data_IF_169481824367
#
_entry.id   IF_169481824367
#
_cell.length_a   1.000
_cell.length_b   1.000
_cell.length_c   1.000
_cell.angle_alpha   90.00
_cell.angle_beta   90.00
_cell.angle_gamma   90.00
#
_symmetry.space_group_name_H-M   'P 1'
#
loop_
_entity.id
_entity.type
_entity.pdbx_description
1 polymer ?
#
# COMPACT_ATOMS: atom_id res chain seq x y z
N UNK A 1 22.83 37.66 9.96
CA UNK A 1 23.77 36.21 10.54
C UNK A 1 23.40 36.75 12.21
N UNK A 2 23.39 37.78 12.95
CA UNK A 2 23.55 38.79 13.75
C UNK A 2 22.46 37.88 14.73
N UNK A 3 21.39 38.50 14.09
CA UNK A 3 19.82 37.65 14.53
C UNK A 3 19.47 36.50 14.77
N UNK A 4 20.24 35.59 14.46
CA UNK A 4 19.85 34.08 14.30
C UNK A 4 20.87 34.25 15.45
N UNK A 5 21.84 34.66 15.54
CA UNK A 5 22.91 33.78 16.72
C UNK A 5 22.53 34.43 18.36
N UNK A 6 21.73 35.21 17.87
CA UNK A 6 21.17 36.20 19.20
C UNK A 6 19.89 35.10 19.69
N UNK A 7 18.81 34.80 18.63
CA UNK A 7 18.02 33.67 19.08
C UNK A 7 18.37 32.66 19.26
N UNK A 8 19.69 32.14 18.88
CA UNK A 8 20.32 30.63 19.64
C UNK A 8 20.39 31.25 20.85
N UNK A 9 21.78 31.86 21.22
CA UNK A 9 21.90 32.25 22.24
C UNK A 9 21.10 32.50 23.30
N UNK A 10 19.42 33.12 23.54
CA UNK A 10 18.64 33.43 23.96
C UNK A 10 17.23 31.28 24.37
N UNK A 11 17.63 30.75 22.95
CA UNK A 11 16.93 29.54 22.95
C UNK A 11 18.05 28.67 24.09
N UNK A 12 19.78 28.62 23.70
CA UNK A 12 20.65 27.59 24.66
C UNK A 12 21.21 28.15 25.96
N UNK A 13 20.06 27.49 26.50
CA UNK A 13 21.06 27.93 28.11
C UNK A 13 21.08 26.38 28.63
N UNK A 14 22.52 25.94 28.38
CA UNK A 14 23.23 24.68 28.76
C UNK A 14 22.99 24.19 30.02
N UNK A 15 22.70 25.17 31.01
CA UNK A 15 22.30 24.97 32.24
C UNK A 15 20.64 24.67 32.33
N UNK A 16 19.58 25.09 31.52
CA UNK A 16 18.36 24.76 31.57
C UNK A 16 18.00 22.97 31.42
N UNK A 17 19.20 23.04 30.12
CA UNK A 17 18.54 21.29 29.28
C UNK A 17 19.30 20.44 30.37
N UNK A 18 20.57 20.84 31.04
CA UNK A 18 21.26 19.48 32.14
C UNK A 18 19.83 19.65 33.22
N UNK A 19 19.58 20.90 33.95
CA UNK A 19 18.31 20.58 34.52
C UNK A 19 17.22 19.58 34.57
N UNK A 20 16.54 19.59 32.87
CA UNK A 20 15.90 18.94 32.17
C UNK A 20 16.40 17.45 32.21
N UNK A 21 17.48 17.38 31.85
CA UNK A 21 17.93 15.95 31.86
C UNK A 21 18.03 14.85 32.86
N UNK A 22 18.07 16.34 33.84
CA UNK A 22 18.35 15.21 35.47
C UNK A 22 17.58 15.28 36.06
N UNK A 23 16.26 15.71 35.45
CA UNK A 23 14.87 15.73 36.08
C UNK A 23 14.14 14.42 35.67
N UNK A 24 13.88 13.99 33.98
CA UNK A 24 13.69 13.05 33.58
C UNK A 24 14.05 11.77 34.10
N UNK A 25 15.56 11.74 34.60
CA UNK A 25 16.16 10.55 35.51
C UNK A 25 15.43 10.42 36.59
N UNK A 26 15.42 11.17 37.36
CA UNK A 26 14.58 11.07 38.94
C UNK A 26 13.01 10.20 38.60
N UNK A 27 12.18 10.31 37.90
CA UNK A 27 10.92 9.73 37.73
C UNK A 27 10.90 8.91 36.55
N UNK A 28 12.21 7.99 36.43
CA UNK A 28 11.76 7.29 35.39
C UNK A 28 10.88 6.60 34.91
N UNK A 29 9.45 6.26 36.19
CA UNK A 29 8.36 5.06 35.44
C UNK A 29 7.42 5.82 34.86
N UNK A 30 7.55 7.24 35.48
CA UNK A 30 6.11 8.11 34.94
C UNK A 30 6.82 8.85 33.35
N UNK A 31 8.16 9.06 33.44
CA UNK A 31 9.24 9.45 32.33
C UNK A 31 8.63 8.13 31.19
N UNK A 32 8.82 6.76 31.39
CA UNK A 32 8.71 6.06 31.08
C UNK A 32 7.01 5.41 30.04
N UNK A 33 6.28 5.74 30.85
CA UNK A 33 4.74 5.64 30.32
C UNK A 33 4.59 6.90 29.43
N UNK A 34 5.04 7.73 29.68
CA UNK A 34 4.71 9.04 28.61
C UNK A 34 5.48 8.28 27.30
N UNK A 35 6.81 8.27 27.82
CA UNK A 35 7.33 7.68 26.52
C UNK A 35 6.68 6.20 25.60
N UNK A 36 6.04 5.69 26.04
CA UNK A 36 5.56 4.30 25.69
C UNK A 36 4.39 5.14 24.57
N UNK A 37 3.15 6.36 25.14
CA UNK A 37 2.10 6.89 24.46
C UNK A 37 2.92 7.56 23.16
N UNK A 38 4.20 8.34 23.26
CA UNK A 38 4.68 8.96 22.33
C UNK A 38 5.04 7.65 20.76
N UNK A 39 6.13 6.86 21.66
CA UNK A 39 6.15 6.05 21.12
C UNK A 39 5.30 4.95 19.83
N UNK A 40 4.02 4.96 20.41
CA UNK A 40 3.11 4.28 20.09
C UNK A 40 2.68 5.09 18.48
N UNK A 41 2.30 6.30 19.20
CA UNK A 41 2.37 7.80 18.47
C UNK A 41 2.69 7.45 17.21
N UNK A 42 3.94 7.77 16.92
CA UNK A 42 5.16 7.82 15.82
C UNK A 42 5.25 6.42 15.08
N UNK A 43 5.04 5.26 16.03
CA UNK A 43 4.76 3.99 15.02
C UNK A 43 3.44 4.15 14.13
N UNK A 44 2.75 5.11 14.84
CA UNK A 44 1.61 4.56 13.96
C UNK A 44 1.50 5.38 12.86
N UNK A 45 2.31 6.49 13.01
CA UNK A 45 2.33 7.50 11.97
C UNK A 45 3.58 6.90 10.66
N UNK A 46 4.97 6.59 11.28
CA UNK A 46 5.65 6.33 10.37
C UNK A 46 5.52 4.74 9.61
N UNK A 47 4.98 3.62 10.78
CA UNK A 47 4.98 2.23 10.29
C UNK A 47 3.94 2.50 9.17
N UNK A 48 2.18 2.73 9.67
CA UNK A 48 1.69 2.81 8.85
C UNK A 48 1.60 3.73 7.46
N UNK A 49 2.40 5.22 7.95
CA UNK A 49 2.76 5.67 6.89
C UNK A 49 3.80 5.26 5.50
N UNK A 50 4.77 4.36 5.69
CA UNK A 50 5.70 3.68 5.22
C UNK A 50 5.23 2.48 4.45
N UNK A 51 4.11 1.42 5.33
CA UNK A 51 3.62 0.58 4.67
C UNK A 51 2.61 1.65 3.47
N UNK A 52 1.56 2.42 3.63
CA UNK A 52 0.62 3.05 2.68
C UNK A 52 1.40 3.48 1.29
N UNK A 53 2.57 4.53 1.90
CA UNK A 53 3.66 4.88 1.15
C UNK A 53 4.26 3.69 -0.11
N UNK A 54 4.26 2.65 0.05
CA UNK A 54 4.87 1.28 -0.19
C UNK A 54 3.66 0.98 -1.28
N UNK A 55 2.68 0.65 -0.66
CA UNK A 55 1.24 0.54 -1.74
C UNK A 55 1.25 1.63 -2.79
N UNK A 56 1.26 2.65 -2.58
CA UNK A 56 1.16 3.70 -3.57
C UNK A 56 2.00 3.65 -4.79
N UNK A 57 3.38 3.64 -4.20
CA UNK A 57 4.79 3.12 -4.84
C UNK A 57 4.63 1.50 -5.98
N UNK A 58 4.15 1.06 -5.47
CA UNK A 58 3.63 -0.50 -6.23
C UNK A 58 2.43 -0.25 -6.93
N UNK A 59 1.97 0.47 -6.72
CA UNK A 59 0.29 1.04 -7.95
C UNK A 59 1.20 1.66 -8.91
N UNK A 60 2.51 2.81 -8.81
CA UNK A 60 2.89 3.59 -9.66
C UNK A 60 3.28 2.38 -10.33
N UNK A 61 4.41 2.11 -10.17
CA UNK A 61 5.32 0.76 -10.91
C UNK A 61 4.43 0.05 -11.50
N UNK A 62 2.91 -0.66 -11.45
CA UNK A 62 2.23 -1.63 -11.94
C UNK A 62 1.83 -0.58 -12.93
N UNK A 63 1.13 0.75 -12.79
CA UNK A 63 0.69 1.92 -13.82
C UNK A 63 1.54 1.83 -14.99
N UNK A 64 3.03 2.27 -14.48
CA UNK A 64 4.39 2.09 -15.65
C UNK A 64 4.31 0.96 -16.33
N UNK A 65 4.45 -0.01 -15.48
CA UNK A 65 4.48 -1.37 -16.13
C UNK A 65 3.49 -1.52 -17.81
N UNK A 66 2.51 -1.18 -17.15
CA UNK A 66 1.01 -1.79 -18.06
C UNK A 66 0.66 -0.28 -18.93
N UNK A 67 1.13 0.92 -18.84
CA UNK A 67 1.45 2.24 -19.31
C UNK A 67 1.19 2.27 -21.11
N UNK A 68 1.65 0.88 -21.60
CA UNK A 68 1.48 0.30 -23.34
C UNK A 68 0.48 0.19 -23.37
N UNK A 69 -0.38 -0.41 -22.50
CA UNK A 69 -1.58 -1.36 -23.41
C UNK A 69 -3.50 -0.78 -22.46
N UNK A 70 -4.10 -1.25 -23.78
CA UNK A 70 -5.43 -1.23 -23.30
C UNK A 70 -6.35 -2.36 -23.07
N UNK A 71 -7.19 -2.02 -22.00
CA UNK A 71 -7.90 -3.63 -21.82
C UNK A 71 -9.74 -3.56 -22.32
N UNK A 72 -10.05 -3.83 -23.03
CA UNK A 72 -11.69 -3.87 -23.74
C UNK A 72 -11.85 -5.52 -22.92
N UNK A 73 -12.68 -4.69 -22.24
CA UNK A 73 -14.43 -5.66 -21.50
C UNK A 73 -15.73 -5.57 -22.65
N UNK A 74 -16.23 -6.58 -23.17
CA UNK A 74 -17.66 -6.44 -24.00
C UNK A 74 -18.71 -5.80 -22.63
N UNK A 75 -19.68 -5.49 -22.77
CA UNK A 75 -20.53 -5.11 -21.65
C UNK A 75 -22.21 -5.54 -23.02
N UNK A 76 -22.01 -5.91 -23.79
CA UNK A 76 -23.23 -6.37 -24.87
C UNK A 76 -23.30 -7.86 -24.65
N UNK A 77 -25.07 -7.89 -24.21
CA UNK A 77 -25.63 -8.80 -23.82
C UNK A 77 -25.85 -10.26 -24.88
N UNK A 78 -24.74 -10.84 -25.10
CA UNK A 78 -24.99 -12.58 -25.83
C UNK A 78 -25.81 -12.99 -25.23
N UNK A 79 -26.96 -13.85 -26.30
CA UNK A 79 -27.62 -14.90 -25.79
C UNK A 79 -26.95 -16.39 -26.58
N UNK A 80 -26.62 -17.11 -25.53
CA UNK A 80 -25.78 -18.03 -26.22
C UNK A 80 -26.49 -19.19 -25.47
N UNK A 81 -27.52 -20.12 -26.07
CA UNK A 81 -28.34 -21.57 -25.57
C UNK A 81 -28.74 -21.17 -24.53
N UNK A 82 -29.58 -19.77 -24.53
CA UNK A 82 -30.84 -19.21 -23.73
C UNK A 82 -30.13 -18.76 -22.63
N UNK A 83 -28.74 -18.68 -22.39
CA UNK A 83 -27.79 -17.96 -21.28
C UNK A 83 -27.34 -16.40 -21.62
N UNK A 84 -27.30 -15.36 -21.19
CA UNK A 84 -26.68 -14.11 -21.35
C UNK A 84 -25.32 -14.43 -21.04
N UNK A 85 -24.58 -14.01 -21.90
CA UNK A 85 -23.09 -13.78 -21.72
C UNK A 85 -22.48 -12.72 -22.24
N UNK A 86 -21.40 -12.42 -21.86
CA UNK A 86 -20.50 -11.37 -22.07
C UNK A 86 -18.92 -11.97 -22.85
N UNK A 87 -18.83 -11.01 -23.56
CA UNK A 87 -17.29 -11.50 -24.67
C UNK A 87 -17.13 -11.30 -25.90
N UNK A 88 -16.28 -11.25 -26.09
CA UNK A 88 -15.81 -10.84 -27.88
C UNK A 88 -15.84 -12.53 -28.71
N UNK A 89 -16.67 -11.62 -29.77
CA UNK A 89 -16.09 -13.22 -30.40
C UNK A 89 -14.99 -12.72 -31.56
N UNK A 90 -14.28 -13.89 -32.47
CA UNK A 90 -13.27 -13.42 -33.10
C UNK A 90 -13.50 -11.90 -34.04
N UNK A 91 -14.84 -12.67 -34.87
CA UNK A 91 -15.41 -11.14 -35.60
C UNK A 91 -15.10 -9.82 -34.57
N UNK A 92 -15.35 -10.17 -33.52
CA UNK A 92 -14.96 -8.27 -32.55
C UNK A 92 -14.27 -8.36 -32.35
N UNK A 93 -13.01 -9.06 -32.10
CA UNK A 93 -11.55 -8.94 -32.30
C UNK A 93 -10.91 -8.60 -33.72
N UNK A 94 -11.57 -9.24 -34.77
CA UNK A 94 -10.93 -8.52 -35.86
C UNK A 94 -11.54 -6.91 -36.50
N UNK A 95 -12.72 -6.81 -35.51
CA UNK A 95 -12.99 -5.15 -36.20
C UNK A 95 -12.04 -4.16 -34.51
N UNK A 96 -11.79 -4.69 -33.66
CA UNK A 96 -10.89 -4.22 -32.65
C UNK A 96 -9.43 -3.98 -33.80
N UNK A 97 -9.57 -4.91 -34.39
CA UNK A 97 -7.52 -4.85 -35.00
C UNK A 97 -7.99 -3.69 -36.23
N UNK A 98 -8.56 -3.97 -36.61
CA UNK A 98 -9.29 -3.24 -37.69
C UNK A 98 -8.82 -1.56 -37.38
N UNK A 99 -9.83 -1.30 -36.17
CA UNK A 99 -9.63 0.09 -35.99
C UNK A 99 -7.92 0.79 -35.73
N UNK A 100 -7.44 -0.40 -34.27
CA UNK A 100 -5.93 -0.13 -34.48
C UNK A 100 -5.45 0.27 -35.54
N UNK A 101 -5.00 -1.10 -36.39
CA UNK A 101 -4.53 -0.77 -37.64
C UNK A 101 -4.69 0.67 -38.73
N UNK A 102 -5.49 1.59 -38.30
CA UNK A 102 -5.90 2.51 -38.69
C UNK A 102 -4.78 3.67 -38.26
N UNK A 103 -4.41 3.86 -36.91
CA UNK A 103 -3.37 4.20 -36.26
C UNK A 103 -2.31 4.00 -36.11
N UNK A 104 -1.79 2.39 -35.67
CA UNK A 104 -0.43 2.29 -35.89
C UNK A 104 -0.41 0.54 -36.54
N UNK A 105 0.93 0.46 -36.96
CA UNK A 105 1.72 -0.96 -37.35
C UNK A 105 1.94 -2.14 -36.09
N UNK A 106 2.43 -1.11 -35.35
CA UNK A 106 3.43 -1.58 -33.65
C UNK A 106 2.14 -2.05 -32.85
N UNK A 107 1.53 -3.13 -33.27
CA UNK A 107 0.91 -3.67 -31.97
C UNK A 107 0.53 -4.63 -31.97
N UNK A 108 -0.03 -5.51 -30.57
CA UNK A 108 -0.18 -6.80 -30.41
C UNK A 108 -1.62 -6.94 -29.51
N UNK A 109 -2.47 -8.24 -30.36
CA UNK A 109 -3.98 -7.89 -29.79
C UNK A 109 -3.69 -9.75 -28.85
N UNK A 110 -4.01 -9.45 -27.52
CA UNK A 110 -4.11 -10.50 -26.83
C UNK A 110 -5.71 -10.65 -26.53
N UNK A 111 -5.84 -11.90 -26.58
CA UNK A 111 -7.46 -12.33 -26.44
C UNK A 111 -7.24 -13.07 -24.91
N UNK A 112 -8.05 -12.96 -24.10
CA UNK A 112 -8.05 -13.56 -22.62
C UNK A 112 -9.52 -14.06 -22.59
N UNK A 113 -9.40 -15.34 -21.72
CA UNK A 113 -10.06 -16.09 -20.79
C UNK A 113 -10.19 -16.16 -19.99
N UNK A 114 -11.07 -16.14 -18.72
CA UNK A 114 -10.86 -16.23 -17.47
C UNK A 114 -12.15 -16.99 -17.00
N UNK A 115 -11.59 -17.93 -15.81
CA UNK A 115 -12.26 -18.75 -15.45
C UNK A 115 -12.03 -19.43 -13.61
N UNK A 116 -12.88 -20.30 -13.11
CA UNK A 116 -13.01 -20.61 -11.68
C UNK A 116 -12.82 -22.34 -11.81
N UNK A 117 -12.16 -22.83 -11.63
CA UNK A 117 -12.08 -24.58 -10.87
C UNK A 117 -11.66 -24.88 -9.79
N UNK A 118 -11.81 -25.50 -9.04
CA UNK A 118 -11.62 -26.68 -8.05
C UNK A 118 -10.08 -27.23 -7.97
N UNK A 119 -9.23 -26.97 -7.78
CA UNK A 119 -7.37 -28.11 -7.73
C UNK A 119 -6.88 -28.56 -7.04
N UNK A 120 -6.69 -29.35 -7.15
CA UNK A 120 -6.25 -30.58 -5.71
C UNK A 120 -4.72 -30.24 -6.03
N UNK A 121 -3.80 -30.47 -5.38
CA UNK A 121 -2.56 -30.66 -4.54
C UNK A 121 -2.29 -31.44 -3.62
N UNK A 122 -2.35 -32.69 -3.82
CA UNK A 122 -1.96 -33.71 -2.84
C UNK A 122 -3.47 -33.99 -1.76
N UNK A 123 -3.22 -33.90 -0.95
CA UNK A 123 -4.69 -33.83 -0.04
C UNK A 123 -5.23 -32.15 0.03
N UNK A 124 -4.81 -31.48 0.25
CA UNK A 124 -5.32 -29.97 -0.11
C UNK A 124 -5.86 -29.19 -1.58
N UNK A 125 -7.25 -28.68 -1.21
CA UNK A 125 -8.11 -28.21 -2.15
C UNK A 125 -7.91 -26.68 -2.45
N UNK A 126 -8.04 -26.39 -3.34
CA UNK A 126 -7.91 -24.87 -3.47
C UNK A 126 -8.42 -24.39 -4.91
N UNK A 127 -9.37 -23.05 -4.91
CA UNK A 127 -10.17 -22.53 -6.01
C UNK A 127 -9.09 -21.90 -6.75
N UNK A 128 -8.79 -22.41 -8.17
CA UNK A 128 -7.85 -21.86 -9.55
C UNK A 128 -8.78 -20.68 -9.75
N UNK A 129 -8.39 -19.55 -9.92
CA UNK A 129 -8.82 -18.92 -11.05
C UNK A 129 -7.59 -18.39 -12.37
N UNK A 130 -8.17 -19.27 -12.93
CA UNK A 130 -7.63 -19.58 -14.27
C UNK A 130 -7.71 -18.62 -15.54
N UNK A 131 -6.66 -18.05 -16.07
CA UNK A 131 -6.42 -17.11 -16.90
C UNK A 131 -5.68 -17.37 -18.01
N UNK A 132 -6.83 -17.83 -19.27
CA UNK A 132 -6.22 -18.11 -20.82
C UNK A 132 -5.34 -17.36 -21.58
N UNK A 133 -4.42 -17.02 -21.81
CA UNK A 133 -4.08 -16.38 -23.04
C UNK A 133 -3.47 -17.24 -24.36
N UNK A 134 -3.49 -16.12 -25.26
CA UNK A 134 -3.18 -16.30 -27.00
C UNK A 134 -1.19 -16.68 -26.48
N UNK A 135 -1.01 -17.09 -27.78
CA UNK A 135 1.12 -16.89 -27.48
C UNK A 135 1.25 -15.88 -27.33
N UNK A 136 0.41 -14.68 -27.95
CA UNK A 136 1.40 -13.67 -27.53
C UNK A 136 1.19 -13.03 -26.36
N UNK A 137 -0.26 -13.52 -26.00
CA UNK A 137 -0.24 -12.73 -24.34
C UNK A 137 0.25 -13.51 -23.48
N UNK A 138 0.70 -15.01 -23.92
CA UNK A 138 1.84 -15.61 -22.46
C UNK A 138 3.40 -15.11 -22.99
N UNK A 139 3.78 -14.65 -24.15
CA UNK A 139 5.00 -14.00 -24.19
C UNK A 139 5.08 -12.82 -23.96
N UNK A 140 3.96 -12.08 -23.82
CA UNK A 140 4.16 -10.33 -23.77
C UNK A 140 3.83 -10.11 -22.32
N UNK A 141 2.95 -10.73 -21.43
CA UNK A 141 2.54 -10.55 -20.56
C UNK A 141 3.09 -11.28 -19.48
N UNK A 142 2.92 -12.58 -19.65
CA UNK A 142 3.57 -13.54 -18.51
C UNK A 142 5.09 -13.80 -18.52
N UNK A 143 5.42 -13.80 -19.74
CA UNK A 143 6.84 -13.70 -19.60
C UNK A 143 8.06 -13.21 -18.57
N UNK A 144 7.93 -11.78 -18.54
CA UNK A 144 8.46 -10.57 -18.39
C UNK A 144 8.14 -10.68 -16.61
N UNK A 145 7.03 -11.13 -16.05
CA UNK A 145 6.87 -11.66 -14.68
C UNK A 145 7.40 -13.43 -14.35
N UNK A 146 8.25 -13.93 -15.58
CA UNK A 146 8.54 -14.94 -15.18
C UNK A 146 9.96 -15.13 -13.99
N UNK A 147 9.44 -15.60 -12.88
CA UNK A 147 10.76 -15.45 -12.26
C UNK A 147 11.34 -16.90 -12.08
N UNK A 148 10.98 -18.36 -12.20
CA UNK A 148 11.44 -19.59 -13.07
C UNK A 148 10.64 -20.24 -13.79
N UNK A 149 11.36 -21.05 -14.66
CA UNK A 149 10.82 -22.18 -15.54
C UNK A 149 10.80 -21.56 -16.99
N UNK A 150 9.51 -21.67 -17.47
CA UNK A 150 9.42 -21.34 -18.92
C UNK A 150 8.14 -21.50 -18.96
N UNK A 151 7.46 -20.01 -20.43
CA UNK A 151 6.03 -20.29 -20.82
C UNK A 151 5.55 -21.37 -21.27
N UNK A 152 4.40 -22.09 -20.54
CA UNK A 152 3.47 -23.20 -21.22
C UNK A 152 3.55 -23.40 -22.82
N UNK A 153 4.05 -24.68 -23.78
CA UNK A 153 3.98 -24.73 -24.88
C UNK A 153 2.90 -26.13 -25.07
N UNK A 154 2.74 -26.20 -24.45
CA UNK A 154 1.23 -27.37 -23.97
C UNK A 154 -0.21 -26.95 -23.75
N UNK A 155 -1.15 -27.41 -24.03
CA UNK A 155 -2.02 -27.70 -23.29
C UNK A 155 -2.52 -28.05 -21.56
N UNK A 156 -1.70 -28.62 -21.31
CA UNK A 156 -1.43 -29.47 -19.60
C UNK A 156 -0.05 -28.52 -19.01
N UNK A 157 0.13 -27.46 -19.13
CA UNK A 157 1.48 -26.96 -18.84
C UNK A 157 0.91 -25.29 -17.98
N UNK A 158 0.95 -24.82 -16.71
CA UNK A 158 0.85 -23.89 -16.52
C UNK A 158 1.54 -23.19 -15.76
N UNK A 159 1.77 -22.16 -15.52
CA UNK A 159 2.12 -20.62 -14.71
C UNK A 159 1.07 -20.67 -13.46
N UNK A 160 1.84 -20.77 -12.60
CA UNK A 160 1.58 -20.41 -10.77
C UNK A 160 2.37 -19.41 -10.45
N UNK A 161 2.01 -18.63 -8.88
CA UNK A 161 2.17 -17.41 -8.53
C UNK A 161 3.13 -18.36 -7.70
N UNK A 162 4.51 -17.46 -6.68
CA UNK A 162 5.18 -17.68 -6.01
C UNK A 162 4.76 -17.92 -4.97
N UNK A 163 3.69 -17.54 -4.29
CA UNK A 163 3.20 -17.87 -2.92
C UNK A 163 2.59 -19.18 -2.93
N UNK A 164 1.65 -19.50 -3.94
CA UNK A 164 0.87 -21.03 -3.63
C UNK A 164 1.83 -22.19 -4.17
N UNK A 165 2.87 -21.82 -5.20
CA UNK A 165 4.21 -22.58 -4.95
C UNK A 165 4.60 -22.68 -3.58
N UNK A 166 5.21 -21.96 -2.96
CA UNK A 166 5.83 -22.18 -1.65
C UNK A 166 4.86 -22.54 -0.66
N UNK A 167 3.81 -22.60 -0.22
CA UNK A 167 2.58 -23.23 0.29
C UNK A 167 2.75 -24.44 -0.09
N UNK A 168 2.60 -24.82 -1.12
CA UNK A 168 1.73 -26.25 -1.29
C UNK A 168 3.53 -26.85 -1.74
N UNK A 169 4.46 -26.33 -1.40
CA UNK A 169 5.96 -27.21 -2.06
C UNK A 169 5.72 -26.95 -3.28
N UNK A 170 5.48 -26.69 -4.12
CA UNK A 170 5.23 -26.64 -6.00
C UNK A 170 6.25 -26.33 -6.54
N UNK A 171 6.98 -27.49 -6.99
CA UNK A 171 8.86 -26.76 -8.43
C UNK A 171 7.90 -27.21 -9.79
N UNK A 172 8.79 -26.83 -10.64
CA UNK A 172 8.93 -26.89 -11.56
C UNK A 172 8.98 -28.67 -12.01
N UNK A 173 7.54 -28.81 -12.60
CA UNK A 173 7.49 -29.77 -13.38
C UNK A 173 6.45 -30.23 -11.92
N UNK A 174 6.24 -29.91 -11.39
CA UNK A 174 5.29 -30.47 -10.29
C UNK A 174 3.75 -30.65 -10.92
N UNK A 175 3.10 -31.33 -10.31
CA UNK A 175 1.69 -31.60 -10.86
C UNK A 175 0.56 -31.07 -10.14
N UNK A 176 -0.82 -30.61 -10.31
CA UNK A 176 -1.77 -29.97 -9.59
C UNK A 176 -2.59 -30.81 -10.48
N UNK A 177 -3.99 -31.05 -9.84
CA UNK A 177 -5.35 -31.90 -10.58
C UNK A 177 -6.30 -31.44 -10.35
N UNK A 178 -6.91 -31.19 -11.72
CA UNK A 178 -8.38 -30.62 -11.38
C UNK A 178 -9.26 -31.38 -12.54
N UNK A 179 -10.58 -31.35 -12.40
CA UNK A 179 -11.56 -32.18 -13.32
C UNK A 179 -11.64 -31.18 -14.35
N UNK A 180 -11.93 -32.08 -16.03
CA UNK A 180 -12.21 -31.88 -17.12
C UNK A 180 -13.25 -30.73 -17.03
N UNK A 181 -14.44 -30.92 -18.16
CA UNK A 181 -15.73 -30.83 -18.54
C UNK A 181 -16.90 -31.79 -18.04
N UNK A 182 -16.15 -33.46 -18.35
CA UNK A 182 -16.71 -34.29 -18.37
C UNK A 182 -16.40 -34.97 -16.78
N UNK A 183 -16.05 -34.16 -16.29
CA UNK A 183 -15.41 -34.68 -14.97
C UNK A 183 -14.43 -35.65 -14.84
N UNK A 184 -13.11 -35.68 -15.55
CA UNK A 184 -12.36 -36.89 -15.40
C UNK A 184 -11.37 -35.81 -15.12
N UNK A 185 -10.47 -36.61 -14.85
CA UNK A 185 -9.44 -36.19 -13.51
C UNK A 185 -8.21 -35.54 -14.56
N UNK A 186 -7.59 -34.36 -15.01
CA UNK A 186 -6.69 -33.73 -15.18
C UNK A 186 -5.23 -33.33 -14.66
N UNK A 187 -4.27 -33.19 -15.09
CA UNK A 187 -3.02 -33.43 -14.26
C UNK A 187 -2.34 -32.30 -15.27
N UNK A 188 -2.54 -30.70 -14.38
CA UNK A 188 -1.45 -30.03 -15.34
C UNK A 188 0.35 -29.83 -14.08
N UNK A 189 0.72 -29.56 -15.24
CA UNK A 189 2.12 -29.54 -15.27
C UNK A 189 2.92 -27.87 -14.96
N UNK A 190 3.47 -27.82 -13.80
CA UNK A 190 4.20 -26.46 -13.79
C UNK A 190 5.10 -26.25 -14.31
N UNK A 191 4.96 -25.45 -15.61
CA UNK A 191 6.07 -24.88 -16.16
C UNK A 191 6.87 -23.58 -15.44
N UNK A 192 6.36 -22.94 -15.13
CA UNK A 192 6.71 -22.06 -14.52
C UNK A 192 6.23 -21.30 -13.62
N UNK A 193 7.11 -20.46 -12.67
CA UNK A 193 6.36 -19.43 -11.46
C UNK A 193 6.57 -18.15 -11.61
N UNK A 194 5.89 -17.25 -11.21
CA UNK A 194 5.46 -15.67 -11.92
C UNK A 194 5.78 -14.98 -10.20
N UNK A 195 6.44 -13.97 -10.85
CA UNK A 195 6.49 -13.03 -9.38
C UNK A 195 4.75 -12.44 -9.22
N UNK A 196 5.33 -12.43 -7.82
CA UNK A 196 4.24 -12.04 -7.18
C UNK A 196 3.95 -10.44 -7.05
N UNK A 197 2.45 -10.35 -7.63
CA UNK A 197 2.01 -9.00 -7.34
C UNK A 197 1.18 -8.17 -6.46
N UNK A 198 0.68 -7.47 -6.30
CA UNK A 198 -0.26 -6.79 -5.61
C UNK A 198 -1.64 -7.48 -5.61
N UNK A 199 -2.22 -7.36 -7.05
CA UNK A 199 -3.00 -8.05 -7.05
C UNK A 199 -3.41 -9.69 -6.73
N UNK A 200 -2.44 -10.79 -7.05
CA UNK A 200 -1.87 -11.87 -7.04
C UNK A 200 -2.05 -12.02 -5.29
N UNK A 201 -1.29 -10.82 -4.21
CA UNK A 201 -1.29 -10.88 -3.10
C UNK A 201 -2.83 -10.70 -2.51
N UNK A 202 -3.39 -9.78 -3.11
CA UNK A 202 -5.20 -9.16 -2.41
C UNK A 202 -5.97 -10.61 -2.80
N UNK A 203 -5.56 -10.98 -4.28
CA UNK A 203 -6.66 -12.36 -3.75
C UNK A 203 -6.04 -13.60 -3.13
N UNK A 204 -4.83 -13.69 -2.75
CA UNK A 204 -4.31 -14.95 -1.98
C UNK A 204 -4.77 -14.80 -0.62
N UNK A 205 -5.38 -13.82 -0.31
CA UNK A 205 -5.65 -13.05 1.24
C UNK A 205 -7.30 -13.86 1.09
N UNK A 206 -7.63 -13.51 0.22
CA UNK A 206 -9.29 -14.77 0.01
C UNK A 206 -8.47 -16.37 0.12
N UNK A 207 -8.68 -16.81 1.00
CA UNK A 207 -8.24 -18.37 1.51
C UNK A 207 -8.79 -19.73 0.47
N UNK A 208 -7.73 -19.91 0.19
CA UNK A 208 -8.39 -20.81 -0.78
C UNK A 208 -7.89 -20.94 -2.36
N UNK A 209 -7.39 -19.55 -2.79
CA UNK A 209 -7.87 -19.17 -3.91
C UNK A 209 -6.40 -19.14 -4.72
N UNK A 210 -5.85 -19.55 -5.64
CA UNK A 210 -4.41 -19.53 -6.45
C UNK A 210 -4.82 -19.24 -7.86
N UNK A 211 -3.89 -18.00 -8.35
CA UNK A 211 -3.68 -18.06 -9.96
C UNK A 211 -2.88 -18.73 -10.79
N UNK A 212 -3.99 -18.96 -11.62
CA UNK A 212 -3.17 -20.31 -12.68
C UNK A 212 -3.17 -19.77 -14.18
N UNK A 213 -2.00 -19.82 -14.75
CA UNK A 213 -1.75 -18.95 -16.19
C UNK A 213 -1.75 -19.87 -16.84
N UNK A 214 -2.06 -19.72 -18.87
CA UNK A 214 -1.66 -20.95 -19.27
C UNK A 214 -2.41 -20.25 -20.70
N UNK A 215 -2.33 -21.32 -21.92
CA UNK A 215 -2.54 -21.18 -22.84
C UNK A 215 -4.47 -21.78 -23.07
N UNK A 216 -4.85 -20.72 -24.26
CA UNK A 216 -6.49 -20.80 -24.86
C UNK A 216 -6.97 -22.78 -24.95
N UNK A 217 -5.81 -23.39 -25.13
CA UNK A 217 -6.24 -24.73 -25.61
C UNK A 217 -5.72 -25.50 -24.03
N UNK A 218 -5.39 -24.43 -22.67
CA UNK A 218 -5.53 -25.35 -21.78
C UNK A 218 -7.04 -25.00 -21.01
N UNK A 219 -8.03 -24.06 -20.92
CA UNK A 219 -8.62 -23.15 -20.46
C UNK A 219 -9.85 -24.09 -21.68
N UNK A 220 -9.83 -24.36 -22.96
CA UNK A 220 -10.58 -25.22 -23.70
C UNK A 220 -10.62 -27.14 -23.22
N UNK A 221 -9.53 -27.61 -22.57
CA UNK A 221 -9.69 -28.75 -22.10
C UNK A 221 -9.80 -28.54 -20.71
N UNK A 222 -10.39 -27.88 -19.93
CA UNK A 222 -10.31 -27.93 -18.57
C UNK A 222 -11.64 -27.48 -18.30
N UNK A 223 -12.35 -26.36 -18.78
CA UNK A 223 -14.16 -25.71 -18.51
C UNK A 223 -14.60 -25.93 -19.58
N UNK A 224 -14.13 -26.22 -20.92
CA UNK A 224 -14.59 -26.49 -22.44
C UNK A 224 -14.97 -24.89 -22.50
N UNK A 225 -15.30 -25.09 -23.67
CA UNK A 225 -15.24 -23.34 -25.08
C UNK A 225 -16.92 -23.53 -25.33
N UNK A 226 -18.30 -23.20 -24.52
CA UNK A 226 -19.14 -23.98 -25.23
C UNK A 226 -19.52 -22.37 -26.03
N UNK A 227 -19.08 -21.39 -25.41
CA UNK A 227 -19.37 -20.15 -26.34
C UNK A 227 -18.97 -19.37 -27.63
N UNK A 228 -17.55 -19.85 -27.60
CA UNK A 228 -16.13 -19.13 -28.57
C UNK A 228 -16.15 -17.79 -28.61
N UNK A 229 -16.40 -17.17 -27.22
CA UNK A 229 -16.00 -16.00 -26.68
C UNK A 229 -14.66 -15.63 -26.01
N UNK A 230 -14.06 -14.33 -26.10
CA UNK A 230 -12.90 -13.83 -25.02
C UNK A 230 -13.77 -13.40 -24.19
N UNK A 231 -13.18 -13.06 -23.15
CA UNK A 231 -13.94 -12.70 -21.93
C UNK A 231 -13.15 -10.71 -22.08
N UNK A 232 -12.06 -11.29 -22.58
CA UNK A 232 -11.20 -9.80 -22.92
C UNK A 232 -10.02 -9.62 -23.96
N UNK A 233 -10.37 -8.48 -24.38
CA UNK A 233 -8.89 -8.27 -25.49
C UNK A 233 -8.43 -7.41 -24.96
N UNK A 234 -6.63 -7.45 -25.22
CA UNK A 234 -5.60 -6.15 -24.95
C UNK A 234 -5.04 -6.09 -25.59
N UNK A 235 -5.26 -4.91 -26.56
CA UNK A 235 -4.09 -4.42 -27.51
C UNK A 235 -3.14 -3.53 -26.54
N UNK A 236 -1.57 -4.50 -26.89
CA UNK A 236 -0.13 -3.28 -26.37
C UNK A 236 0.48 -3.12 -27.74
N UNK A 237 1.03 -1.41 -27.74
CA UNK A 237 1.45 -0.75 -28.04
C UNK A 237 3.09 -0.41 -27.95
N UNK A 238 3.58 0.10 -28.94
CA UNK A 238 5.12 0.35 -28.19
C UNK A 238 5.19 1.84 -27.73
N UNK A 239 4.52 2.59 -28.15
CA UNK A 239 3.76 4.19 -28.53
C UNK A 239 3.18 4.20 -27.31
N UNK A 240 3.45 4.46 -25.96
CA UNK A 240 2.03 4.85 -25.36
C UNK A 240 1.33 6.15 -25.62
N UNK A 241 2.24 7.15 -26.04
CA UNK A 241 0.89 7.98 -26.83
C UNK A 241 0.00 7.76 -27.75
N UNK A 242 0.64 6.58 -28.31
CA UNK A 242 -1.11 6.53 -29.41
C UNK A 242 -2.20 5.47 -28.38
N UNK A 243 -1.98 5.21 -27.61
CA UNK A 243 -3.06 4.50 -26.57
C UNK A 243 -4.42 5.22 -27.14
N UNK A 244 -4.53 7.05 -26.75
CA UNK A 244 -5.89 7.73 -26.47
C UNK A 244 -6.35 7.44 -28.33
N UNK A 245 -5.44 7.87 -29.26
CA UNK A 245 -6.13 7.70 -30.59
C UNK A 245 -6.53 6.33 -31.18
N UNK A 246 -5.82 5.54 -30.36
CA UNK A 246 -6.42 3.92 -30.40
C UNK A 246 -7.52 3.88 -29.93
N UNK A 247 -7.93 4.42 -28.89
CA UNK A 247 -9.10 4.34 -27.70
C UNK A 247 -10.08 4.62 -28.87
N UNK A 248 -10.02 5.93 -29.03
CA UNK A 248 -11.19 6.73 -30.20
C UNK A 248 -11.05 6.45 -31.30
N UNK A 249 -10.26 5.42 -31.92
CA UNK A 249 -10.74 4.94 -32.94
C UNK A 249 -11.10 3.14 -32.75
N UNK A 250 -11.70 2.84 -31.56
CA UNK A 250 -12.20 1.65 -31.01
C UNK A 250 -13.21 1.76 -31.08
N UNK A 251 -13.36 2.69 -30.35
CA UNK A 251 -14.92 3.35 -29.45
C UNK A 251 -15.73 3.81 -30.61
N UNK A 252 -15.31 4.66 -31.52
CA UNK A 252 -15.86 5.13 -32.50
C UNK A 252 -16.51 3.91 -33.62
N UNK A 253 -15.84 2.45 -33.79
CA UNK A 253 -15.90 1.15 -34.59
C UNK A 253 -16.70 0.44 -33.94
N UNK A 254 -16.88 0.29 -32.59
CA UNK A 254 -17.37 -0.52 -31.60
C UNK A 254 -18.59 0.11 -31.35
N UNK A 255 -18.69 1.24 -30.44
CA UNK A 255 -19.66 1.32 -30.20
C UNK A 255 -20.84 2.32 -30.94
N UNK A 256 -19.94 2.68 -32.84
CA UNK A 256 -20.68 3.41 -33.37
C UNK A 256 -21.21 4.51 -33.36
N UNK A 257 -22.52 4.70 -34.05
CA UNK A 257 -23.23 6.07 -33.86
C UNK A 257 -24.11 5.59 -32.46
N UNK A 258 -24.13 5.64 -31.43
CA UNK A 258 -24.53 5.08 -30.62
C UNK A 258 -23.91 6.16 -29.25
N UNK A 259 -22.75 6.40 -29.50
CA UNK A 259 -21.66 7.31 -29.01
C UNK A 259 -23.00 8.73 -27.96
N UNK A 260 -24.24 8.63 -28.43
CA UNK A 260 -25.18 9.59 -27.54
C UNK A 260 -25.98 9.17 -27.01
N UNK A 261 -25.79 7.83 -26.65
CA UNK A 261 -27.30 7.21 -25.80
C UNK A 261 -26.28 5.63 -25.28
N UNK A 262 -26.58 5.84 -24.21
CA UNK A 262 -26.79 4.51 -23.46
C UNK A 262 -26.11 2.73 -23.77
N UNK A 263 -25.94 2.95 -25.24
CA UNK A 263 -25.93 0.85 -25.22
C UNK A 263 -23.97 0.73 -25.87
N UNK A 264 -23.61 1.26 -25.03
CA UNK A 264 -22.01 1.02 -25.33
C UNK A 264 -22.19 -0.59 -25.05
N UNK A 265 -21.19 -1.15 -26.30
CA UNK A 265 -21.10 -2.41 -26.35
C UNK A 265 -19.82 -2.55 -26.25
N UNK A 266 -18.91 -1.92 -25.99
CA UNK A 266 -16.93 -2.16 -25.51
C UNK A 266 -16.78 -1.06 -23.85
N UNK A 267 -16.77 -1.51 -23.29
CA UNK A 267 -15.49 -1.06 -22.04
C UNK A 267 -14.21 -1.04 -22.34
N UNK A 268 -13.61 0.16 -22.81
CA UNK A 268 -12.13 0.25 -22.49
C UNK A 268 -11.76 0.92 -21.38
N UNK A 269 -11.09 -0.04 -21.46
CA UNK A 269 -9.81 0.71 -20.12
C UNK A 269 -8.41 0.39 -19.59
N UNK A 270 -8.14 1.78 -19.60
CA UNK A 270 -6.15 1.87 -19.56
C UNK A 270 -5.26 1.60 -17.96
N UNK A 271 -4.63 1.52 -17.83
CA UNK A 271 -3.81 1.22 -16.56
C UNK A 271 -3.74 2.50 -15.56
N UNK A 272 -4.22 3.57 -15.87
CA UNK A 272 -4.64 4.86 -15.35
C UNK A 272 -5.79 5.09 -14.86
N UNK A 273 -7.09 4.47 -15.41
CA UNK A 273 -8.26 3.65 -14.62
C UNK A 273 -8.27 3.17 -14.02
N UNK A 274 -7.83 1.89 -13.93
CA UNK A 274 -6.90 0.70 -13.11
C UNK A 274 -6.42 1.48 -11.72
N UNK A 275 -5.60 2.34 -11.89
CA UNK A 275 -4.61 2.98 -10.76
C UNK A 275 -5.17 3.87 -10.00
N UNK A 276 -6.57 4.48 -10.95
CA UNK A 276 -7.66 5.02 -10.12
C UNK A 276 -8.29 4.82 -9.57
N UNK A 277 -8.92 3.56 -9.74
CA UNK A 277 -9.67 2.68 -9.10
C UNK A 277 -9.12 2.25 -7.53
N UNK A 278 -7.94 2.06 -7.69
CA UNK A 278 -6.97 1.60 -6.74
C UNK A 278 -6.83 2.39 -5.77
N UNK A 279 -6.18 4.12 -6.21
CA UNK A 279 -6.12 4.58 -5.38
C UNK A 279 -7.50 5.57 -4.90
N UNK A 280 -8.72 5.26 -5.54
CA UNK A 280 -10.10 5.87 -4.67
C UNK A 280 -10.29 4.53 -3.33
N UNK A 281 -9.74 3.22 -3.31
CA UNK A 281 -9.93 2.28 -2.19
C UNK A 281 -9.12 2.55 -1.21
N UNK A 282 -7.17 2.96 -2.06
CA UNK A 282 -6.33 3.36 -0.86
C UNK A 282 -6.51 4.10 -0.30
N UNK A 283 -7.34 5.48 -0.83
CA UNK A 283 -7.47 6.61 0.24
C UNK A 283 -8.72 6.89 1.41
N UNK A 284 -9.38 5.83 0.92
CA UNK A 284 -10.67 5.64 2.01
C UNK A 284 -9.53 4.37 3.25
N UNK A 285 -8.93 3.27 2.56
CA UNK A 285 -8.07 3.43 3.66
C UNK A 285 -6.78 4.35 4.43
N UNK A 286 -6.26 5.04 3.28
CA UNK A 286 -5.45 6.39 4.11
C UNK A 286 -6.27 6.96 5.36
N UNK A 287 -7.13 7.55 4.87
CA UNK A 287 -8.35 8.19 5.60
C UNK A 287 -8.44 7.26 7.32
N UNK A 288 -8.64 5.72 7.09
CA UNK A 288 -8.40 4.67 8.30
C UNK A 288 -7.54 5.52 9.14
N UNK A 289 -6.12 5.08 8.34
CA UNK A 289 -4.74 5.08 9.03
C UNK A 289 -4.69 6.96 9.62
N UNK A 290 -5.07 7.64 9.23
CA UNK A 290 -4.96 8.93 9.54
C UNK A 290 -5.57 9.10 10.84
N UNK A 291 -6.88 8.64 10.91
CA UNK A 291 -7.86 8.73 11.85
C UNK A 291 -7.10 8.14 13.12
N UNK A 292 -6.52 6.88 12.88
CA UNK A 292 -5.82 5.90 13.50
C UNK A 292 -4.84 6.80 14.38
N UNK A 293 -4.29 7.62 13.51
CA UNK A 293 -3.07 8.02 14.02
C UNK A 293 -3.48 9.34 14.77
N UNK A 294 -3.75 9.91 14.12
CA UNK A 294 -4.65 10.86 15.41
C UNK A 294 -5.14 10.89 16.31
N UNK A 295 -5.95 9.88 16.85
CA UNK A 295 -6.20 8.84 17.91
C UNK A 295 -5.41 8.88 18.24
N UNK A 296 -4.14 7.88 18.19
CA UNK A 296 -2.88 7.96 18.86
C UNK A 296 -2.29 9.08 19.69
N UNK A 297 -2.25 9.75 18.39
CA UNK A 297 -1.42 11.14 19.15
C UNK A 297 -2.27 12.30 20.19
N UNK A 298 -3.42 11.97 20.19
CA UNK A 298 -4.62 12.55 21.07
C UNK A 298 -4.48 11.50 22.57
N UNK A 299 -4.08 10.46 22.68
CA UNK A 299 -3.98 9.75 23.82
C UNK A 299 -2.94 10.46 24.34
N UNK A 300 -1.84 10.22 23.29
CA UNK A 300 -0.09 10.69 24.13
C UNK A 300 0.21 12.00 24.46
N UNK A 301 -0.56 12.71 23.67
CA UNK A 301 -0.56 14.19 24.58
C UNK A 301 -1.25 14.51 25.79
N UNK A 302 -2.80 13.53 25.94
CA UNK A 302 -3.07 13.63 27.58
C UNK A 302 -2.49 13.08 28.03
N UNK A 303 -1.18 11.34 27.92
CA UNK A 303 -0.28 11.23 28.66
C UNK A 303 0.57 12.45 29.30
N UNK A 304 1.10 12.76 27.94
CA UNK A 304 2.46 14.04 27.90
C UNK A 304 1.47 15.25 29.58
N UNK A 305 0.44 15.57 28.88
CA UNK A 305 -0.53 16.47 29.92
C UNK A 305 -0.65 16.39 31.28
N UNK A 306 -0.64 15.09 31.97
CA UNK A 306 -0.64 14.50 32.90
C UNK A 306 0.13 14.37 33.68
N UNK A 307 1.38 14.01 32.98
CA UNK A 307 2.81 13.44 33.15
C UNK A 307 3.55 14.78 33.87
N UNK A 308 3.53 15.94 33.33
CA UNK A 308 3.92 16.84 33.22
C UNK A 308 3.21 18.01 34.47
N UNK A 309 1.85 17.76 34.49
CA UNK A 309 0.92 18.60 35.45
C UNK A 309 1.55 17.45 36.49
N UNK A 310 2.33 16.74 37.12
CA UNK A 310 2.19 15.98 38.18
C UNK A 310 3.53 16.42 38.45
N UNK A 311 4.69 16.55 37.41
CA UNK A 311 5.99 17.36 38.08
C UNK A 311 6.00 18.49 38.08
N UNK A 312 5.10 19.67 37.31
CA UNK A 312 4.47 20.93 37.97
C UNK A 312 4.57 20.64 39.63
N UNK A 313 3.51 20.10 40.17
CA UNK A 313 2.62 20.08 41.31
C UNK A 313 3.86 19.07 42.33
N UNK A 314 4.82 18.09 41.99
CA UNK A 314 5.94 18.04 43.24
C UNK A 314 6.95 18.87 43.13
N UNK A 315 6.94 19.74 42.17
CA UNK A 315 7.96 20.96 41.84
C UNK A 315 7.93 21.98 42.08
N UNK A 316 6.43 22.32 42.81
CA UNK A 316 6.06 24.07 43.40
C UNK A 316 6.44 24.43 43.92
N UNK A 317 7.46 24.03 45.01
CA UNK A 317 8.01 24.50 46.04
C UNK A 317 9.59 25.21 45.15
N UNK A 318 9.94 24.24 44.78
CA UNK A 318 11.36 24.57 44.17
C UNK A 318 11.14 25.62 42.93
N UNK A 319 10.12 26.05 42.16
CA UNK A 319 9.65 26.70 41.04
C UNK A 319 9.51 27.65 42.05
N UNK A 320 8.98 27.80 43.00
CA UNK A 320 8.47 29.15 43.97
C UNK A 320 10.21 29.92 44.00
N UNK A 321 10.89 28.77 44.71
CA UNK A 321 12.03 29.11 45.36
C UNK A 321 12.78 30.31 44.06
N UNK A 322 13.18 29.47 42.52
CA UNK A 322 13.65 29.89 41.64
C UNK A 322 12.96 31.19 41.12
N UNK A 323 11.79 31.34 41.27
CA UNK A 323 11.22 32.75 40.66
C UNK A 323 11.45 34.03 41.80
N UNK A 324 11.41 33.47 43.43
CA UNK A 324 11.92 34.40 44.26
C UNK A 324 13.04 35.16 44.34
N UNK A 325 14.05 34.02 43.56
CA UNK A 325 15.44 34.63 43.16
C UNK A 325 15.62 35.54 42.03
N UNK A 326 14.85 35.72 41.10
CA UNK A 326 14.70 36.33 40.25
C UNK A 326 14.33 35.82 38.54
N UNK A 327 14.29 33.90 39.07
CA UNK A 327 13.97 33.78 37.65
C UNK A 327 12.77 34.27 36.51
N UNK A 328 12.83 34.83 35.44
CA UNK A 328 11.55 34.96 34.84
C UNK A 328 10.40 34.01 33.93
N UNK A 329 9.52 34.51 34.00
CA UNK A 329 8.55 33.31 33.77
C UNK A 329 8.56 32.77 32.14
N UNK A 330 9.40 33.23 31.09
CA UNK A 330 9.59 32.49 30.20
C UNK A 330 10.73 31.97 30.23
N UNK A 331 11.76 31.94 31.31
CA UNK A 331 13.07 30.72 31.89
C UNK A 331 11.85 29.70 32.02
N UNK A 332 11.13 29.52 33.16
CA UNK A 332 10.58 28.25 33.75
C UNK A 332 9.72 27.44 32.44
N UNK A 333 8.90 28.57 31.76
CA UNK A 333 8.25 27.87 30.24
C UNK A 333 9.36 26.88 29.70
N UNK A 334 10.47 28.41 29.11
CA UNK A 334 11.50 27.51 28.47
C UNK A 334 12.03 25.75 29.02
N UNK A 335 11.76 25.58 30.64
CA UNK A 335 12.41 24.63 31.14
C UNK A 335 11.45 23.56 30.66
N UNK A 336 10.35 23.93 31.22
CA UNK A 336 9.23 22.51 30.79
C UNK A 336 9.33 22.87 29.06
N UNK A 337 9.14 23.02 28.06
CA UNK A 337 8.61 23.12 26.76
C UNK A 337 10.06 21.57 26.66
N UNK A 338 11.44 22.01 27.34
CA UNK A 338 12.86 21.35 26.52
C UNK A 338 12.56 20.08 27.34
N UNK A 339 11.94 19.84 28.64
CA UNK A 339 11.61 18.51 29.00
C UNK A 339 10.87 18.16 27.73
N UNK A 340 9.39 18.62 27.69
CA UNK A 340 8.76 17.93 26.44
C UNK A 340 9.29 17.73 25.08
N UNK A 341 10.08 18.56 24.67
CA UNK A 341 10.68 18.57 23.28
C UNK A 341 11.76 17.42 23.31
N UNK A 342 12.70 17.36 24.66
CA UNK A 342 13.39 16.04 24.88
C UNK A 342 12.65 14.79 24.95
N UNK A 343 11.82 14.60 25.51
CA UNK A 343 10.84 13.54 26.04
C UNK A 343 10.53 12.74 24.17
N UNK A 344 9.91 14.44 23.29
CA UNK A 344 9.18 14.20 21.78
C UNK A 344 10.60 13.55 21.40
N UNK A 345 11.53 13.99 21.32
CA UNK A 345 12.83 13.58 20.54
C UNK A 345 13.02 11.91 20.90
N UNK A 346 13.47 11.97 22.11
CA UNK A 346 13.52 10.47 22.13
C UNK A 346 12.15 9.11 21.83
N UNK A 347 11.41 9.74 22.23
CA UNK A 347 9.93 8.56 21.68
C UNK A 347 10.19 8.79 20.00
N UNK A 348 10.14 10.03 19.93
CA UNK A 348 9.80 10.03 18.40
C UNK A 348 11.38 9.12 17.47
N UNK A 349 11.88 9.11 17.94
CA UNK A 349 13.30 8.60 17.38
C UNK A 349 12.81 7.01 18.15
N UNK A 350 12.89 6.57 19.00
CA UNK A 350 12.84 5.24 19.17
C UNK A 350 11.52 4.44 18.35
N UNK A 351 10.40 5.26 18.32
CA UNK A 351 8.62 4.46 17.77
C UNK A 351 9.61 4.66 16.29
N UNK A 352 10.54 5.55 15.30
CA UNK A 352 10.71 5.58 14.44
C UNK A 352 11.94 4.33 14.04
N UNK A 353 12.67 4.24 14.75
CA UNK A 353 13.76 2.70 15.00
C UNK A 353 12.60 1.67 14.85
N UNK A 354 11.74 1.78 15.61
CA UNK A 354 10.58 0.41 15.70
C UNK A 354 10.17 0.19 14.16
N UNK A 355 9.35 1.19 13.66
CA UNK A 355 8.79 1.15 13.01
C UNK A 355 9.98 1.42 11.50
N UNK A 356 11.16 1.30 11.37
CA UNK A 356 11.92 0.73 10.63
C UNK A 356 12.88 -0.63 10.49
N UNK A 357 11.91 -1.34 11.64
CA UNK A 357 12.56 -2.71 11.79
C UNK A 357 11.16 -3.56 11.49
N UNK A 358 9.57 -2.97 11.85
CA UNK A 358 8.67 -3.62 11.30
C UNK A 358 7.80 -3.36 10.27
N UNK A 359 8.19 -2.08 9.48
CA UNK A 359 7.95 -2.31 8.00
C UNK A 359 8.08 -3.31 7.14
N UNK A 360 9.84 -3.85 7.48
CA UNK A 360 10.46 -4.24 6.28
C UNK A 360 9.75 -5.68 6.26
N UNK A 361 9.23 -5.92 7.77
CA UNK A 361 8.67 -7.50 8.19
C UNK A 361 7.45 -7.19 7.47
N UNK A 362 6.56 -6.55 7.45
CA UNK A 362 5.30 -6.56 6.96
C UNK A 362 5.02 -6.25 5.27
N UNK A 363 6.61 -5.34 4.40
CA UNK A 363 6.19 -5.43 3.42
C UNK A 363 6.94 -6.87 3.04
N UNK A 364 7.74 -7.84 3.58
CA UNK A 364 8.10 -9.33 3.18
C UNK A 364 6.69 -10.10 3.39
N UNK A 365 6.34 -9.90 4.39
CA UNK A 365 5.06 -10.61 4.30
C UNK A 365 3.80 -10.29 3.00
N UNK A 366 3.95 -9.06 2.86
CA UNK A 366 2.80 -8.80 2.23
C UNK A 366 3.39 -8.67 0.55
N UNK A 367 4.73 -8.59 -0.19
CA UNK A 367 5.06 -8.34 -1.36
C UNK A 367 6.19 -9.83 -1.55
N UNK A 368 6.60 -10.70 -0.39
CA UNK A 368 7.85 -11.07 -1.10
C UNK A 368 8.74 -10.21 -1.24
N UNK A 369 8.98 -9.20 -0.71
CA UNK A 369 10.02 -8.44 -0.96
C UNK A 369 10.29 -7.11 -0.19
N UNK A 370 11.56 -6.65 0.20
CA UNK A 370 12.07 -5.54 0.78
C UNK A 370 12.26 -4.29 0.08
N UNK A 371 12.33 -4.27 -1.23
CA UNK A 371 12.91 -2.94 -2.08
C UNK A 371 11.85 -1.79 -1.82
N UNK A 372 11.06 -2.31 -1.97
CA UNK A 372 10.05 -0.78 -1.93
C UNK A 372 10.15 0.07 -0.80
N UNK A 373 10.55 -0.61 0.86
CA UNK A 373 11.10 0.13 1.78
C UNK A 373 12.46 1.20 1.64
N UNK A 374 13.19 1.21 0.27
CA UNK A 374 14.10 1.82 0.02
C UNK A 374 13.76 3.21 -0.96
N UNK A 375 12.39 3.04 -1.10
CA UNK A 375 12.03 4.07 -2.50
C UNK A 375 12.10 5.75 -1.42
N UNK A 376 12.69 6.71 -1.84
CA UNK A 376 12.21 8.02 -1.40
C UNK A 376 11.08 8.15 -0.82
N UNK A 377 10.16 7.75 -0.97
CA UNK A 377 8.47 8.21 -0.45
C UNK A 377 8.79 7.66 0.42
N UNK A 378 8.57 6.14 0.43
CA UNK A 378 8.71 5.90 2.10
C UNK A 378 9.07 5.86 2.61
N UNK A 379 11.11 6.09 2.74
CA UNK A 379 11.93 7.02 3.53
C UNK A 379 11.22 8.60 3.87
N UNK A 380 10.70 9.00 3.14
CA UNK A 380 9.90 10.74 3.53
C UNK A 380 9.64 10.06 5.16
N UNK A 381 8.80 9.52 5.08
CA UNK A 381 7.84 9.51 6.44
C UNK A 381 8.88 9.07 7.94
N UNK A 382 10.08 8.92 7.27
CA UNK A 382 11.07 8.61 8.59
C UNK A 382 11.76 10.31 9.05
N UNK A 383 12.04 11.30 8.15
CA UNK A 383 11.75 12.81 9.18
C UNK A 383 10.43 13.37 9.79
N UNK A 384 9.15 13.06 8.88
CA UNK A 384 7.86 13.54 8.91
C UNK A 384 7.82 12.93 10.76
N UNK A 385 7.59 11.70 10.79
CA UNK A 385 7.31 11.28 11.73
C UNK A 385 7.77 12.07 13.44
N UNK A 386 9.09 12.09 12.93
CA UNK A 386 10.21 12.41 13.58
C UNK A 386 9.68 13.76 14.54
N UNK A 387 9.23 14.76 13.21
CA UNK A 387 8.92 16.26 13.26
C UNK A 387 7.51 16.12 13.99
N UNK A 388 6.44 15.36 13.28
CA UNK A 388 4.83 15.72 14.22
C UNK A 388 5.40 15.04 15.06
N UNK A 389 6.13 14.10 15.91
CA UNK A 389 5.53 13.51 17.38
C UNK A 389 6.73 14.06 18.20
N UNK A 390 7.32 15.30 17.83
CA UNK A 390 8.14 16.31 18.56
C UNK A 390 7.43 17.72 19.17
N UNK A 391 6.67 17.96 17.60
CA UNK A 391 5.76 18.96 17.84
C UNK A 391 4.77 18.85 18.65
N UNK A 392 4.07 17.77 18.33
CA UNK A 392 2.93 16.98 19.35
C UNK A 392 3.22 17.12 20.70
N UNK A 393 4.82 16.99 21.12
CA UNK A 393 4.85 17.03 22.73
C UNK A 393 5.53 17.97 23.23
N UNK A 394 5.77 19.34 22.21
CA UNK A 394 5.87 20.53 23.10
C UNK A 394 3.79 21.72 22.90
N UNK A 395 3.73 21.01 21.68
CA UNK A 395 2.17 21.68 21.67
C UNK A 395 1.37 20.99 23.09
N UNK A 396 1.58 19.37 23.57
CA UNK A 396 0.61 19.31 24.76
C UNK A 396 1.65 19.66 26.06
N UNK A 397 2.91 19.71 26.21
CA UNK A 397 3.31 20.51 27.05
C UNK A 397 3.46 21.89 27.30
N UNK A 398 2.56 22.21 26.46
CA UNK A 398 2.85 24.31 26.35
C UNK A 398 1.87 24.57 27.62
N UNK A 399 0.45 24.09 27.78
CA UNK A 399 -0.76 23.93 28.73
C UNK A 399 0.06 23.70 30.17
N UNK A 400 0.63 22.41 31.07
CA UNK A 400 1.32 22.38 32.05
C UNK A 400 2.91 23.25 32.18
N UNK A 401 3.29 23.90 30.82
CA UNK A 401 4.53 24.95 31.17
C UNK A 401 4.05 26.12 31.10
N UNK A 402 2.57 26.89 30.74
CA UNK A 402 1.92 27.77 31.49
C UNK A 402 1.87 27.55 32.83
N UNK A 403 1.38 26.98 33.02
CA UNK A 403 0.58 27.08 34.45
C UNK A 403 1.85 27.14 35.18
N UNK A 404 3.10 25.96 35.32
CA UNK A 404 4.10 26.55 35.97
C UNK A 404 4.51 27.92 36.52
N UNK A 405 5.08 28.32 34.89
CA UNK A 405 5.33 29.84 34.76
C UNK A 405 4.57 31.13 35.44
N UNK A 406 3.29 31.03 35.74
CA UNK A 406 2.61 31.34 36.56
C UNK A 406 1.89 31.73 38.03
N UNK A 407 2.95 30.43 38.60
CA UNK A 407 2.54 29.88 39.66
C UNK A 407 3.09 31.28 40.41
N UNK A 408 2.37 31.71 41.52
CA UNK A 408 2.56 32.90 42.39
C UNK A 408 3.88 32.09 43.58
N UNK A 409 4.84 33.08 43.77
CA UNK A 409 6.10 32.44 44.35
C UNK A 409 6.00 32.28 46.31
N UNK A 410 4.98 32.98 46.44
CA UNK A 410 4.35 33.48 47.98
C UNK A 410 3.43 32.30 48.13
N UNK A 411 2.61 31.81 47.72
CA UNK A 411 1.34 30.48 47.40
C UNK A 411 2.30 29.46 47.23
N UNK A 412 3.74 29.32 46.50
CA UNK A 412 4.35 28.03 45.92
C UNK A 412 5.16 28.00 47.05
N UNK A 413 5.57 28.75 48.15
CA UNK A 413 6.43 28.62 49.13
C UNK A 413 5.48 28.09 50.39
N UNK A 414 4.27 28.22 50.48
CA UNK A 414 3.77 28.11 51.58
C UNK A 414 2.86 26.94 51.63
N UNK A 415 2.82 25.93 50.25
CA UNK A 415 2.88 24.57 50.10
C UNK A 415 3.30 23.62 50.64
N UNK A 416 3.03 22.94 52.01
CA UNK A 416 3.46 21.66 52.10
C UNK A 416 3.69 20.65 51.48
#
# INVERSE_FOLDING_TARGET
MSKIRALWNRIYSPMILSLSIRNLKLNKFRTMLSLIGIIIGVISICGLGMIGGAFTENINMMVAENADRLTLSSIEEKNVGGTIVYGFSEKDVDEIESAVKQVTTEYEIITQKTGTKPLTVGKSGAVGYLTAMNDVGLEEISKPTLEEGSIPRSANGVLITRDYADDNNLHINSRITTTDVNGEEVKLRVTGILEEDLMTFVMSMSQDMCMITGSLDMYQNILGDKNNLYDSVIVKVKDPLLLNPIEDAIERKMNGKAYKDSDDTVRISNSYDTADTLNDVLSLALIFRTVISAISLVVASVAIVNVMMMSVKERTREIGILRSIGTKKSQVLQMFLYEAGIMGLIGSFIGTVWSCILTPIVLYLMFGSIELMFTFYVLSYIPIGIFIGVSVCILAGLYPALKAANLNPVEAMATD
#
